data_IF_135743391121
#
_entry.id   IF_135743391121
#
_cell.length_a   1.000
_cell.length_b   1.000
_cell.length_c   1.000
_cell.angle_alpha   90.00
_cell.angle_beta   90.00
_cell.angle_gamma   90.00
#
_symmetry.space_group_name_H-M   'P 1'
#
loop_
_entity.id
_entity.type
_entity.pdbx_description
1 polymer ?
#
# COMPACT_ATOMS: atom_id res chain seq x y z
N UNK A 1 -3.97 -4.83 14.73
CA UNK A 1 -4.85 -6.03 15.29
C UNK A 1 -3.62 -6.23 16.65
N UNK A 2 -2.77 -6.74 16.32
CA UNK A 2 -1.77 -7.11 16.90
C UNK A 2 -0.93 -5.98 17.94
N UNK A 3 -1.01 -4.85 17.43
CA UNK A 3 -0.65 -3.53 18.47
C UNK A 3 -2.08 -3.30 19.78
N UNK A 4 -2.83 -3.69 19.03
CA UNK A 4 -4.34 -3.37 20.19
C UNK A 4 -4.37 -4.62 21.13
N UNK A 5 -4.02 -6.06 20.83
CA UNK A 5 -3.74 -7.00 21.65
C UNK A 5 -2.66 -6.79 22.79
N UNK A 6 -1.20 -6.31 22.30
CA UNK A 6 -0.61 -6.23 23.23
C UNK A 6 -0.94 -4.92 24.35
N UNK A 7 -1.32 -3.66 23.62
CA UNK A 7 -1.62 -2.67 24.40
C UNK A 7 -2.42 -2.81 25.94
N UNK A 8 -3.17 -4.06 25.38
CA UNK A 8 -4.10 -5.21 26.47
C UNK A 8 -3.58 -5.35 27.11
N UNK A 9 -1.93 -5.66 27.66
CA UNK A 9 -0.95 -6.53 27.79
C UNK A 9 -0.87 -8.30 27.19
N UNK A 10 -1.41 -8.48 26.38
CA UNK A 10 -1.25 -9.77 25.94
C UNK A 10 -0.01 -9.84 25.68
N UNK A 11 0.94 -10.50 25.48
CA UNK A 11 2.26 -11.19 24.20
C UNK A 11 1.67 -11.51 22.74
N UNK A 12 2.17 -10.58 21.93
CA UNK A 12 1.93 -11.16 20.51
C UNK A 12 3.00 -11.06 20.06
N UNK A 13 2.67 -12.86 18.71
CA UNK A 13 4.00 -12.54 17.87
C UNK A 13 3.07 -12.86 16.98
N UNK A 14 3.89 -11.96 15.74
CA UNK A 14 3.58 -12.14 13.93
C UNK A 14 4.59 -12.96 13.32
N UNK A 15 3.62 -14.03 12.40
CA UNK A 15 4.21 -14.84 12.02
C UNK A 15 3.87 -14.92 10.21
N UNK A 16 5.15 -14.79 9.35
CA UNK A 16 4.86 -14.44 7.70
C UNK A 16 5.30 -15.56 7.21
N UNK A 17 5.38 -15.86 6.11
CA UNK A 17 5.60 -16.53 5.32
C UNK A 17 7.00 -15.30 4.28
N UNK A 18 6.27 -14.25 4.45
CA UNK A 18 7.64 -13.47 3.86
C UNK A 18 8.91 -12.75 5.03
N UNK A 19 9.80 -12.09 4.78
CA UNK A 19 10.70 -12.23 5.05
C UNK A 19 10.72 -10.64 6.27
N UNK A 20 9.72 -9.83 5.95
CA UNK A 20 9.18 -8.58 6.20
C UNK A 20 8.23 -8.39 6.59
N UNK A 21 7.37 -7.33 6.93
CA UNK A 21 6.14 -6.83 7.23
C UNK A 21 5.70 -5.66 6.19
N UNK A 22 4.80 -5.81 5.83
CA UNK A 22 4.00 -5.10 4.59
C UNK A 22 4.72 -4.89 3.39
N UNK A 23 5.02 -6.08 3.24
CA UNK A 23 6.09 -6.37 1.92
C UNK A 23 5.15 -5.98 0.51
N UNK A 24 4.27 -6.20 0.43
CA UNK A 24 2.97 -5.31 -0.73
C UNK A 24 3.09 -3.92 -0.63
N UNK A 25 3.56 -3.53 -0.32
CA UNK A 25 3.20 -1.82 -0.07
C UNK A 25 4.21 -0.93 -0.05
N UNK A 26 5.25 -1.68 0.70
CA UNK A 26 6.88 -0.76 0.80
C UNK A 26 7.87 -1.59 0.53
N UNK A 27 8.80 -1.18 -0.08
CA UNK A 27 10.43 -1.43 0.06
C UNK A 27 10.57 -1.67 1.41
N UNK A 28 11.87 -2.83 1.65
CA UNK A 28 12.60 -3.26 2.30
C UNK A 28 13.06 -2.17 3.54
N UNK A 29 13.52 -1.36 3.07
CA UNK A 29 14.36 -0.23 3.67
C UNK A 29 13.19 0.85 4.59
N UNK A 30 12.09 0.28 4.02
CA UNK A 30 10.99 1.43 5.18
C UNK A 30 10.19 0.51 5.75
N UNK A 31 10.35 -0.65 5.26
CA UNK A 31 9.61 -2.35 6.19
C UNK A 31 10.56 -2.26 7.50
N UNK A 32 11.46 -1.93 7.34
CA UNK A 32 12.65 -2.23 8.63
C UNK A 32 12.48 -1.25 9.64
N UNK A 33 11.86 0.11 9.45
CA UNK A 33 11.66 0.97 10.06
C UNK A 33 10.06 0.61 10.86
N UNK A 34 9.46 0.00 10.42
CA UNK A 34 8.09 -0.18 11.40
C UNK A 34 8.25 -1.82 11.90
N UNK A 35 9.40 -3.06 11.37
CA UNK A 35 9.74 -3.74 12.18
C UNK A 35 10.30 -3.17 13.34
N UNK A 36 11.08 -2.31 13.48
CA UNK A 36 12.24 -1.89 14.76
C UNK A 36 10.94 -1.00 15.59
N UNK A 37 9.96 -0.51 15.09
CA UNK A 37 9.04 0.41 15.81
C UNK A 37 8.19 -1.11 16.80
N UNK A 38 7.44 -1.98 16.06
CA UNK A 38 6.80 -3.28 16.44
C UNK A 38 7.96 -3.81 17.60
N UNK A 39 8.82 -4.30 17.15
CA UNK A 39 9.90 -4.99 18.32
C UNK A 39 9.90 -4.00 19.68
N UNK A 40 10.12 -2.56 19.47
CA UNK A 40 10.46 -1.68 20.74
C UNK A 40 9.08 -1.44 21.56
N UNK A 41 7.83 -2.66 20.75
CA UNK A 41 6.97 -2.18 22.15
C UNK A 41 6.40 -3.47 22.43
N UNK A 42 7.44 -4.40 22.28
CA UNK A 42 7.28 -6.04 22.65
C UNK A 42 6.47 -6.78 21.65
N UNK A 43 6.01 -6.80 20.29
CA UNK A 43 5.69 -7.52 19.74
C UNK A 43 7.09 -8.41 19.14
N UNK A 44 6.51 -9.51 19.15
CA UNK A 44 7.78 -10.92 18.35
C UNK A 44 7.58 -10.71 17.08
N UNK A 45 8.39 -10.79 16.21
CA UNK A 45 8.45 -11.03 15.15
C UNK A 45 9.26 -12.48 14.64
N UNK A 46 7.99 -13.19 13.69
CA UNK A 46 8.37 -14.34 13.22
C UNK A 46 8.76 -14.72 11.37
N UNK A 47 8.82 -13.57 10.94
CA UNK A 47 9.30 -13.38 9.72
C UNK A 47 9.91 -14.24 9.06
N UNK A 48 9.43 -14.70 7.89
CA UNK A 48 10.16 -15.77 6.87
C UNK A 48 9.67 -17.46 7.67
N UNK A 49 9.28 -17.25 8.28
CA UNK A 49 8.39 -18.87 9.24
C UNK A 49 6.88 -19.01 8.12
N UNK A 50 7.25 -20.93 8.17
CA UNK A 50 5.79 -21.18 7.57
C UNK A 50 5.03 -21.96 8.22
N UNK A 51 3.52 -21.57 8.96
CA UNK A 51 2.61 -22.45 9.66
C UNK A 51 2.61 -23.41 9.47
N UNK A 52 3.03 -24.74 10.03
CA UNK A 52 2.69 -26.04 9.35
C UNK A 52 1.40 -26.56 10.21
N UNK A 53 1.35 -25.98 11.64
CA UNK A 53 0.03 -26.57 12.12
C UNK A 53 -0.83 -25.92 13.71
N UNK A 54 -1.44 -26.02 13.45
CA UNK A 54 -1.97 -25.23 14.56
C UNK A 54 -3.06 -26.60 15.79
N UNK A 55 -2.29 -26.91 17.18
CA UNK A 55 -2.06 -28.21 17.86
C UNK A 55 -3.24 -27.70 19.19
N UNK A 56 -4.10 -28.22 19.69
CA UNK A 56 -4.47 -28.75 20.88
C UNK A 56 -5.65 -29.42 20.71
N UNK A 57 -6.19 -30.07 21.83
CA UNK A 57 -7.22 -31.05 22.46
C UNK A 57 -8.28 -30.13 22.14
N UNK A 58 -8.67 -29.33 23.03
CA UNK A 58 -10.37 -29.21 23.30
C UNK A 58 -9.99 -27.12 22.82
N UNK A 59 -8.28 -26.51 22.77
CA UNK A 59 -8.77 -25.09 22.34
C UNK A 59 -7.23 -25.14 21.58
N UNK A 60 -6.94 -23.77 21.32
CA UNK A 60 -5.44 -23.74 20.98
C UNK A 60 -4.34 -23.76 21.66
N UNK A 61 -3.66 -24.53 21.79
CA UNK A 61 -2.47 -24.34 22.82
C UNK A 61 -0.65 -24.35 21.69
N UNK A 62 -0.85 -24.33 20.73
CA UNK A 62 0.39 -24.34 20.23
C UNK A 62 0.24 -24.15 18.40
N UNK A 63 1.09 -22.78 18.21
CA UNK A 63 0.96 -23.35 16.70
C UNK A 63 2.79 -23.16 16.50
N UNK A 64 2.88 -24.72 15.29
CA UNK A 64 3.63 -24.92 14.89
C UNK A 64 4.25 -24.54 13.32
N UNK A 65 5.52 -24.03 13.35
CA UNK A 65 6.45 -23.92 12.51
C UNK A 65 7.21 -24.82 11.27
N UNK A 66 7.58 -24.05 10.56
CA UNK A 66 9.06 -24.53 9.82
C UNK A 66 10.22 -24.73 10.64
N UNK A 67 10.46 -23.55 11.31
CA UNK A 67 11.39 -23.04 12.47
C UNK A 67 10.52 -23.66 13.35
N UNK A 68 9.89 -23.17 14.23
CA UNK A 68 9.88 -23.25 15.50
C UNK A 68 8.29 -23.64 15.83
N UNK A 69 8.30 -23.58 17.56
CA UNK A 69 7.13 -23.90 18.09
C UNK A 69 6.78 -22.82 18.94
N UNK A 70 5.48 -22.89 19.09
CA UNK A 70 5.24 -21.30 20.38
C UNK A 70 3.57 -21.86 20.81
N UNK A 71 3.50 -21.62 22.07
CA UNK A 71 2.78 -22.00 23.39
C UNK A 71 1.66 -20.63 23.00
N UNK A 72 0.21 -20.59 22.70
CA UNK A 72 -0.29 -19.35 22.77
C UNK A 72 -1.57 -19.99 22.96
N UNK A 73 -2.46 -19.25 23.44
CA UNK A 73 -3.89 -19.33 23.32
C UNK A 73 -5.20 -18.56 23.13
N UNK A 74 -4.38 -17.80 21.86
CA UNK A 74 -5.34 -17.19 20.20
C UNK A 74 -4.35 -17.51 19.33
N UNK A 75 -5.09 -18.12 18.21
CA UNK A 75 -4.32 -17.89 17.26
C UNK A 75 -5.29 -16.61 15.93
N UNK A 76 -5.24 -15.94 15.01
CA UNK A 76 -5.42 -15.15 14.53
C UNK A 76 -5.33 -14.99 12.81
N UNK A 77 -5.98 -15.66 12.10
CA UNK A 77 -5.91 -16.14 10.98
C UNK A 77 -5.55 -14.99 10.09
N UNK A 78 -4.94 -14.25 9.56
CA UNK A 78 -4.83 -13.12 8.85
C UNK A 78 -3.91 -13.65 7.24
N UNK A 79 -3.90 -14.50 6.54
CA UNK A 79 -3.82 -15.23 5.75
C UNK A 79 -3.92 -14.85 3.82
N UNK A 80 -4.43 -13.41 4.08
CA UNK A 80 -5.19 -12.80 2.52
C UNK A 80 -6.34 -13.58 2.38
N UNK A 81 -7.02 -13.30 1.45
CA UNK A 81 -8.47 -13.77 1.00
C UNK A 81 -7.76 -14.01 -0.65
N UNK A 82 -9.57 -14.33 -1.53
CA UNK A 82 -9.44 -14.73 -2.68
C UNK A 82 -10.64 -13.65 -2.96
N UNK A 83 -10.86 -13.37 -4.61
CA UNK A 83 -12.27 -12.82 -4.95
C UNK A 83 -13.42 -13.59 -4.84
N UNK A 84 -14.82 -13.67 -4.22
CA UNK A 84 -15.93 -14.73 -4.41
C UNK A 84 -16.41 -14.09 -6.10
N UNK A 85 -15.96 -15.32 -6.62
CA UNK A 85 -16.66 -15.83 -8.03
C UNK A 85 -17.36 -16.13 -8.26
N UNK A 86 -17.85 -16.63 -7.67
CA UNK A 86 -18.91 -18.39 -7.64
C UNK A 86 -19.72 -18.23 -8.53
N UNK A 87 -20.64 -16.86 -8.42
CA UNK A 87 -22.30 -16.39 -8.75
C UNK A 87 -22.00 -16.52 -10.50
N UNK A 88 -20.65 -15.89 -10.89
CA UNK A 88 -19.93 -15.90 -12.48
C UNK A 88 -19.78 -17.16 -12.57
N UNK A 89 -19.17 -17.77 -12.27
CA UNK A 89 -18.29 -19.10 -12.58
C UNK A 89 -18.55 -19.58 -13.95
N UNK A 90 -17.82 -20.01 -15.04
CA UNK A 90 -17.48 -20.43 -16.18
C UNK A 90 -18.55 -19.53 -17.36
N UNK A 91 -19.11 -18.15 -16.82
CA UNK A 91 -19.50 -17.61 -17.71
C UNK A 91 -18.85 -15.82 -18.00
N UNK A 92 -18.35 -15.60 -16.69
CA UNK A 92 -17.48 -14.60 -17.03
C UNK A 92 -15.93 -14.39 -17.03
N UNK A 93 -15.39 -14.05 -18.08
CA UNK A 93 -14.04 -13.91 -18.23
C UNK A 93 -13.02 -13.45 -16.69
N UNK A 94 -11.91 -14.30 -16.39
CA UNK A 94 -11.42 -14.19 -15.04
C UNK A 94 -9.82 -13.23 -15.06
N UNK A 95 -9.65 -12.49 -14.41
CA UNK A 95 -8.01 -12.32 -14.23
C UNK A 95 -7.75 -13.92 -13.56
N UNK A 96 -6.06 -13.82 -13.35
CA UNK A 96 -4.82 -14.89 -13.05
C UNK A 96 -5.60 -15.44 -11.53
N UNK A 97 -6.18 -14.23 -10.95
CA UNK A 97 -6.35 -15.07 -9.50
C UNK A 97 -7.89 -15.19 -8.98
N UNK A 98 -9.12 -15.30 -10.31
CA UNK A 98 -10.33 -15.16 -10.52
C UNK A 98 -11.14 -14.07 -10.41
N UNK A 99 -10.97 -13.05 -9.87
CA UNK A 99 -11.53 -12.02 -9.93
C UNK A 99 -12.36 -11.48 -11.36
N UNK A 100 -13.00 -11.14 -11.47
CA UNK A 100 -14.08 -10.75 -13.08
C UNK A 100 -12.99 -9.69 -13.27
N UNK A 101 -12.79 -9.97 -14.72
CA UNK A 101 -11.99 -9.21 -15.49
C UNK A 101 -13.39 -8.10 -15.88
N UNK A 102 -13.14 -6.56 -15.99
CA UNK A 102 -13.59 -5.64 -16.18
C UNK A 102 -13.42 -4.44 -16.45
N UNK A 103 -14.14 -3.76 -17.77
CA UNK A 103 -13.28 -2.68 -18.36
C UNK A 103 -13.15 -1.19 -17.72
N UNK A 104 -12.86 -0.14 -17.85
CA UNK A 104 -13.02 1.46 -17.27
C UNK A 104 -14.36 1.46 -16.49
N UNK A 105 -15.54 1.04 -17.04
CA UNK A 105 -16.67 1.35 -16.75
C UNK A 105 -17.36 0.57 -15.77
N UNK A 106 -16.63 -0.97 -15.47
CA UNK A 106 -16.85 -1.65 -14.34
C UNK A 106 -17.66 -2.69 -15.17
N UNK A 107 -17.51 -2.57 -16.55
CA UNK A 107 -18.82 -3.73 -17.33
C UNK A 107 -17.80 -5.01 -17.51
N UNK A 108 -18.35 -6.20 -17.61
CA UNK A 108 -17.62 -7.28 -17.65
C UNK A 108 -17.59 -7.69 -19.13
N UNK A 109 -17.34 -9.18 -19.24
CA UNK A 109 -16.87 -9.77 -20.34
C UNK A 109 -18.54 -10.28 -20.98
N UNK A 110 -19.41 -9.47 -20.26
CA UNK A 110 -20.87 -9.59 -20.70
C UNK A 110 -21.36 -8.58 -20.43
N UNK A 111 -22.22 -7.94 -21.92
CA UNK A 111 -22.71 -6.83 -22.44
C UNK A 111 -23.86 -6.68 -21.15
N UNK A 112 -24.37 -5.22 -20.53
CA UNK A 112 -25.06 -4.69 -18.71
C UNK A 112 -24.37 -5.92 -17.95
N UNK A 113 -23.40 -6.87 -17.74
CA UNK A 113 -23.21 -6.94 -16.75
C UNK A 113 -21.99 -6.48 -16.00
N UNK A 114 -22.11 -5.31 -14.59
CA UNK A 114 -21.23 -5.48 -13.82
C UNK A 114 -21.15 -5.91 -12.70
N UNK A 115 -19.66 -5.57 -12.82
CA UNK A 115 -18.86 -6.26 -11.30
C UNK A 115 -18.14 -4.90 -10.53
N UNK A 116 -18.31 -5.02 -9.63
CA UNK A 116 -17.51 -4.01 -8.57
C UNK A 116 -16.81 -4.47 -7.06
N UNK A 117 -15.97 -3.84 -6.22
CA UNK A 117 -15.24 -4.35 -5.71
C UNK A 117 -14.51 -5.09 -5.26
N UNK A 118 -13.93 -5.93 -4.42
CA UNK A 118 -12.77 -6.92 -4.23
C UNK A 118 -13.63 -8.32 -5.35
N UNK A 119 -14.79 -8.38 -5.97
CA UNK A 119 -14.62 -9.26 -7.06
C UNK A 119 -14.26 -9.22 -8.27
N UNK A 120 -13.90 -7.66 -8.86
CA UNK A 120 -13.59 -7.19 -9.68
C UNK A 120 -11.90 -6.63 -9.91
N UNK A 121 -11.45 -6.71 -11.23
CA UNK A 121 -10.32 -6.22 -11.75
C UNK A 121 -10.07 -4.37 -11.47
N UNK A 122 -9.10 -3.92 -11.03
CA UNK A 122 -8.83 -2.42 -11.65
C UNK A 122 -8.25 -2.06 -12.65
N UNK A 123 -8.25 -0.74 -13.50
CA UNK A 123 -7.32 0.04 -14.06
C UNK A 123 -5.89 0.68 -13.24
N UNK A 124 -4.72 -0.26 -13.51
CA UNK A 124 -3.37 0.47 -12.77
C UNK A 124 -2.83 1.39 -13.48
N UNK A 125 -3.04 2.64 -12.70
CA UNK A 125 -2.18 3.75 -13.54
C UNK A 125 -0.44 3.79 -13.84
N UNK A 126 -0.07 2.98 -12.54
CA UNK A 126 0.90 2.51 -12.43
C UNK A 126 1.64 1.48 -13.66
N UNK A 127 0.98 0.87 -14.05
CA UNK A 127 0.84 0.29 -14.85
C UNK A 127 0.50 0.17 -16.54
N UNK A 128 -0.48 1.06 -16.49
CA UNK A 128 -0.82 1.36 -17.65
C UNK A 128 -1.78 0.32 -18.26
N UNK A 129 -1.94 -0.62 -17.01
CA UNK A 129 -2.78 -2.57 -17.83
C UNK A 129 -4.03 -2.48 -16.15
N UNK A 130 -4.85 -3.78 -16.70
CA UNK A 130 -5.52 -4.24 -15.51
C UNK A 130 -4.56 -5.06 -14.40
N UNK A 131 -5.54 -5.00 -13.23
CA UNK A 131 -4.83 -4.84 -12.35
C UNK A 131 -5.80 -6.07 -11.51
N UNK A 132 -5.26 -6.43 -9.90
CA UNK A 132 -5.84 -6.85 -9.07
C UNK A 132 -5.60 -6.08 -7.86
N UNK A 133 -6.25 -5.22 -7.40
CA UNK A 133 -5.90 -4.30 -6.24
C UNK A 133 -7.43 -3.94 -5.48
N UNK A 134 -7.66 -5.06 -4.02
CA UNK A 134 -8.27 -4.99 -3.38
C UNK A 134 -8.19 -3.89 -1.86
N UNK A 135 -8.76 -2.95 -2.05
CA UNK A 135 -9.13 -1.86 -1.41
C UNK A 135 -10.30 -0.90 -1.00
N UNK A 136 -10.84 -1.05 0.24
CA UNK A 136 -12.54 -0.35 0.15
C UNK A 136 -12.45 0.63 -0.47
N UNK A 137 -11.42 1.89 -0.39
CA UNK A 137 -11.50 2.86 -1.57
C UNK A 137 -11.81 2.73 -2.94
N UNK A 138 -10.81 1.42 -3.15
CA UNK A 138 -11.19 1.03 -4.85
C UNK A 138 -12.66 0.47 -4.72
N UNK A 139 -12.98 -0.49 -3.98
CA UNK A 139 -14.43 -0.85 -3.68
C UNK A 139 -15.69 0.63 -3.89
N UNK A 140 -15.40 1.66 -3.17
CA UNK A 140 -16.45 3.13 -2.98
C UNK A 140 -16.06 3.00 -4.53
N UNK A 141 -15.16 3.38 -5.15
CA UNK A 141 -15.11 4.22 -6.00
C UNK A 141 -15.75 3.22 -7.37
N UNK A 142 -15.37 2.36 -7.59
CA UNK A 142 -15.85 0.98 -8.35
C UNK A 142 -17.40 1.13 -8.49
N UNK A 143 -17.79 0.74 -7.61
CA UNK A 143 -19.13 0.97 -6.79
C UNK A 143 -20.01 2.47 -7.38
N UNK A 144 -19.31 3.36 -7.20
CA UNK A 144 -20.11 4.55 -8.28
C UNK A 144 -20.43 4.52 -9.70
N UNK A 145 -18.93 4.03 -10.09
CA UNK A 145 -19.06 4.09 -11.49
C UNK A 145 -19.98 2.58 -12.06
N UNK A 146 -20.19 1.51 -11.35
CA UNK A 146 -20.40 0.64 -12.19
C UNK A 146 -22.16 0.79 -11.29
N UNK A 147 -22.52 1.26 -10.34
CA UNK A 147 -23.83 1.70 -10.14
C UNK A 147 -24.66 2.98 -10.78
N UNK A 148 -23.31 3.70 -10.97
CA UNK A 148 -24.19 4.67 -12.42
C UNK A 148 -24.36 4.53 -13.94
N UNK A 149 -23.51 3.29 -14.18
CA UNK A 149 -23.20 2.46 -15.40
C UNK A 149 -24.81 1.48 -15.42
N UNK A 150 -25.07 1.34 -14.84
CA UNK A 150 -25.97 0.24 -14.70
C UNK A 150 -27.53 0.71 -14.24
N UNK A 151 -27.59 2.08 -14.08
CA UNK A 151 -28.52 3.32 -14.33
C UNK A 151 -28.77 3.76 -15.59
N UNK A 152 -27.63 3.27 -16.81
CA UNK A 152 -27.75 3.70 -17.69
C UNK A 152 -27.52 4.93 -18.32
N UNK A 153 -25.67 5.65 -17.17
CA UNK A 153 -25.24 6.25 -17.41
C UNK A 153 -23.88 6.15 -18.29
N UNK A 154 -22.99 6.75 -18.33
CA UNK A 154 -21.58 6.74 -19.07
C UNK A 154 -20.04 7.10 -18.65
N UNK A 155 -19.95 6.47 -17.47
CA UNK A 155 -19.05 7.25 -16.52
C UNK A 155 -17.90 6.18 -16.70
N UNK A 156 -16.41 6.70 -17.04
CA UNK A 156 -15.32 5.77 -16.47
C UNK A 156 -14.79 5.77 -15.45
N UNK A 157 -14.42 4.71 -15.02
CA UNK A 157 -13.19 5.11 -14.11
C UNK A 157 -11.60 5.68 -14.65
N UNK A 158 -10.92 6.17 -13.52
CA UNK A 158 -9.47 7.46 -14.13
C UNK A 158 -8.88 6.16 -13.43
N UNK A 159 -9.42 5.39 -12.98
CA UNK A 159 -8.00 4.40 -12.69
C UNK A 159 -7.61 4.15 -11.60
N UNK A 160 -6.88 3.14 -10.36
CA UNK A 160 -6.35 3.32 -8.84
C UNK A 160 -4.60 3.38 -9.13
N UNK A 161 -3.88 3.21 -7.90
CA UNK A 161 -2.64 3.42 -7.86
C UNK A 161 -2.21 2.78 -6.46
N UNK A 162 -3.55 2.15 -6.07
CA UNK A 162 -3.59 1.38 -4.77
C UNK A 162 -2.88 2.22 -3.62
N UNK A 163 -3.13 3.28 -3.81
CA UNK A 163 -3.18 4.39 -2.69
C UNK A 163 -3.33 3.76 -1.11
N UNK A 164 -2.58 3.84 -0.09
CA UNK A 164 -2.97 2.86 0.98
C UNK A 164 -2.39 3.89 2.18
N UNK A 165 -2.16 4.00 3.47
CA UNK A 165 -1.80 3.86 4.57
C UNK A 165 -1.97 3.10 6.11
N UNK A 166 -1.27 3.18 7.02
CA UNK A 166 -1.48 2.43 8.17
C UNK A 166 -0.64 3.27 9.44
N UNK A 167 -0.79 2.90 10.62
CA UNK A 167 -0.43 3.68 11.58
C UNK A 167 -0.18 2.63 12.71
N UNK A 168 1.49 2.39 13.46
CA UNK A 168 1.25 1.17 14.49
C UNK A 168 2.11 2.18 15.18
N UNK A 169 1.95 1.90 16.81
CA UNK A 169 2.40 2.72 17.86
C UNK A 169 2.78 4.61 17.42
N UNK A 170 2.06 5.01 16.66
CA UNK A 170 2.04 6.39 15.88
C UNK A 170 3.26 6.57 15.29
N UNK A 171 3.87 5.55 14.74
CA UNK A 171 5.02 5.50 13.16
C UNK A 171 3.65 5.04 11.79
N UNK A 172 3.64 6.57 11.47
CA UNK A 172 2.59 6.68 10.06
C UNK A 172 3.52 6.22 8.78
N UNK A 173 2.90 5.20 8.14
CA UNK A 173 3.40 5.21 6.53
C UNK A 173 2.24 5.01 5.77
N UNK A 174 2.34 5.70 4.61
CA UNK A 174 1.63 5.59 3.19
C UNK A 174 1.87 5.48 2.04
N UNK A 175 1.65 4.55 1.09
CA UNK A 175 2.21 4.35 -0.31
C UNK A 175 1.10 4.75 -1.12
N UNK A 176 1.60 4.53 -2.04
CA UNK A 176 0.94 4.74 -3.62
C UNK A 176 1.96 4.16 -5.00
N UNK A 177 1.50 3.58 -5.58
CA UNK A 177 1.77 3.06 -7.10
C UNK A 177 2.74 1.72 -6.44
N UNK A 178 4.10 1.71 -7.58
CA UNK A 178 4.84 0.71 -7.16
C UNK A 178 5.52 0.97 -6.42
N UNK A 179 6.45 -0.28 -6.02
CA UNK A 179 7.36 -0.18 -5.58
C UNK A 179 8.41 -0.17 -6.24
N UNK A 180 10.04 -0.58 -5.68
CA UNK A 180 11.01 -0.43 -6.38
C UNK A 180 10.69 -1.92 -7.30
N UNK A 181 10.69 -3.12 -6.16
CA UNK A 181 10.50 -4.09 -6.44
C UNK A 181 9.72 -4.70 -7.78
N UNK A 182 8.37 -4.24 -7.28
CA UNK A 182 7.28 -4.41 -7.85
C UNK A 182 7.83 -3.66 -9.65
N UNK A 183 8.53 -2.44 -9.33
CA UNK A 183 8.57 -2.24 -10.62
C UNK A 183 9.27 -2.95 -11.74
N UNK A 184 10.55 -3.15 -11.09
CA UNK A 184 11.00 -4.35 -11.70
C UNK A 184 10.91 -5.62 -12.21
N UNK A 185 9.77 -6.07 -11.56
CA UNK A 185 9.08 -7.15 -11.47
C UNK A 185 7.82 -7.08 -12.55
N UNK A 186 7.39 -5.95 -12.95
CA UNK A 186 7.02 -5.61 -14.26
C UNK A 186 7.32 -5.07 -15.08
N UNK A 187 8.74 -4.87 -15.37
CA UNK A 187 9.41 -4.68 -16.31
C UNK A 187 9.72 -3.85 -16.66
N UNK A 188 9.79 -2.60 -15.47
CA UNK A 188 10.11 -1.34 -15.82
C UNK A 188 11.83 -1.08 -15.73
N UNK A 189 12.27 -0.24 -16.04
CA UNK A 189 13.78 0.84 -15.70
C UNK A 189 13.55 1.57 -14.60
N UNK A 190 13.25 0.91 -12.99
CA UNK A 190 13.38 2.00 -12.01
C UNK A 190 14.37 2.87 -11.68
N UNK A 191 14.67 3.98 -11.41
CA UNK A 191 15.50 4.67 -10.58
C UNK A 191 14.64 4.87 -9.30
N UNK A 192 15.80 4.89 -7.68
CA UNK A 192 15.19 5.18 -6.68
C UNK A 192 15.54 7.07 -6.35
N UNK A 193 15.10 7.97 -5.70
CA UNK A 193 15.60 8.76 -4.53
C UNK A 193 14.94 8.60 -3.55
N UNK A 194 15.69 8.75 -2.50
CA UNK A 194 15.42 8.91 -1.15
C UNK A 194 15.68 9.72 -0.27
N UNK A 195 15.33 10.58 0.35
CA UNK A 195 15.66 11.69 1.36
C UNK A 195 14.49 11.65 2.73
N UNK A 196 15.33 11.59 3.81
CA UNK A 196 15.00 11.90 4.94
C UNK A 196 15.18 13.33 5.72
N UNK A 197 14.05 14.33 5.80
CA UNK A 197 14.40 15.53 6.77
C UNK A 197 13.34 15.92 8.09
N UNK A 198 13.65 17.06 8.20
CA UNK A 198 11.89 17.51 8.86
C UNK A 198 11.15 17.62 8.20
N UNK A 199 9.67 17.40 8.93
CA UNK A 199 8.57 18.25 8.06
C UNK A 199 8.25 19.43 8.28
N UNK A 200 8.70 20.67 9.26
CA UNK A 200 9.05 21.51 9.95
C UNK A 200 10.27 22.16 9.71
N UNK A 201 10.38 23.36 9.93
CA UNK A 201 11.57 24.30 10.31
C UNK A 201 12.22 23.50 11.69
N UNK A 202 13.10 23.45 11.49
CA UNK A 202 14.21 23.10 12.92
C UNK A 202 13.75 23.81 14.16
N UNK A 203 13.49 25.12 14.48
CA UNK A 203 13.56 26.53 15.11
C UNK A 203 11.85 26.36 15.98
N UNK A 204 11.20 25.14 15.00
CA UNK A 204 9.55 25.25 15.57
C UNK A 204 9.49 24.65 16.69
N UNK A 205 8.85 25.19 17.84
CA UNK A 205 8.83 24.17 19.18
C UNK A 205 7.85 23.76 19.57
N UNK A 206 7.25 23.53 18.07
CA UNK A 206 5.84 22.57 17.97
C UNK A 206 6.37 20.82 18.06
N UNK A 207 5.31 20.27 17.58
CA UNK A 207 5.55 18.65 18.02
C UNK A 207 6.13 18.99 15.99
N UNK A 208 7.11 18.30 16.11
CA UNK A 208 7.95 18.14 14.95
C UNK A 208 8.83 16.98 14.31
N UNK A 209 8.66 16.10 13.51
CA UNK A 209 9.41 15.05 13.11
C UNK A 209 9.81 14.34 11.84
N UNK A 210 10.99 13.79 11.90
CA UNK A 210 11.52 13.48 10.44
C UNK A 210 10.35 13.07 9.30
N UNK A 211 10.39 13.02 8.04
CA UNK A 211 10.22 12.29 7.31
C UNK A 211 10.56 12.33 6.16
N UNK A 212 10.76 10.76 5.91
CA UNK A 212 11.19 9.74 5.40
C UNK A 212 10.49 9.46 3.82
N UNK A 213 11.01 9.77 3.20
CA UNK A 213 10.38 9.94 1.54
C UNK A 213 10.99 8.74 0.48
N UNK A 214 10.64 8.28 -0.39
CA UNK A 214 11.31 7.18 -1.05
C UNK A 214 10.46 7.35 -2.28
N UNK A 215 10.59 7.67 -3.64
CA UNK A 215 9.88 8.13 -5.03
C UNK A 215 10.91 6.90 -5.74
N UNK A 216 9.46 6.29 -6.38
CA UNK A 216 10.28 5.07 -7.61
C UNK A 216 9.89 6.31 -8.65
N UNK A 217 10.78 5.84 -9.69
CA UNK A 217 9.92 6.32 -11.21
C UNK A 217 10.96 5.81 -12.11
N UNK A 218 10.19 5.89 -13.05
CA UNK A 218 11.04 4.86 -14.57
C UNK A 218 12.10 5.92 -14.99
N UNK A 219 13.68 5.07 -15.45
CA UNK A 219 14.73 5.53 -15.80
C UNK A 219 14.34 6.37 -16.75
N UNK A 220 14.14 5.67 -18.06
CA UNK A 220 13.56 6.08 -20.17
C UNK A 220 12.86 6.72 -19.88
N UNK A 221 11.65 6.62 -19.29
CA UNK A 221 10.34 7.82 -19.30
C UNK A 221 10.43 9.32 -18.30
N UNK A 222 10.99 8.75 -17.19
CA UNK A 222 11.55 9.56 -16.21
C UNK A 222 10.02 9.52 -15.44
N UNK A 223 8.93 9.14 -15.76
CA UNK A 223 7.29 9.21 -14.95
C UNK A 223 7.55 8.64 -13.64
N UNK A 224 6.84 9.17 -13.05
CA UNK A 224 6.58 8.60 -11.39
C UNK A 224 5.95 6.99 -11.97
N UNK A 225 6.63 6.29 -10.60
CA UNK A 225 5.94 5.14 -10.99
C UNK A 225 5.26 4.77 -9.42
N UNK A 226 5.76 5.03 -8.44
CA UNK A 226 5.58 5.75 -6.78
C UNK A 226 5.95 6.08 -6.00
N UNK A 227 5.43 5.85 -4.44
CA UNK A 227 5.76 7.23 -3.71
C UNK A 227 5.70 6.41 -2.34
N UNK A 228 6.48 6.30 -1.59
CA UNK A 228 6.55 5.96 0.12
C UNK A 228 6.96 6.58 1.09
N UNK A 229 6.20 7.06 1.90
CA UNK A 229 6.57 7.75 3.25
C UNK A 229 6.83 7.43 4.35
N UNK A 230 7.16 7.64 4.84
CA UNK A 230 7.12 7.35 6.65
C UNK A 230 7.61 8.39 7.66
N UNK A 231 6.61 9.02 8.68
CA UNK A 231 7.09 9.54 9.95
C UNK A 231 5.81 9.57 10.95
N UNK A 232 6.32 9.97 12.16
CA UNK A 232 5.27 10.40 13.37
C UNK A 232 4.51 11.11 13.10
N UNK A 233 4.32 12.38 11.72
CA UNK A 233 3.67 13.19 11.73
C UNK A 233 2.53 12.69 10.92
N UNK A 234 1.45 13.24 10.85
CA UNK A 234 0.18 13.27 9.74
C UNK A 234 0.83 13.43 7.97
N UNK A 235 1.23 12.66 7.68
CA UNK A 235 1.59 12.86 6.41
C UNK A 235 0.52 12.46 5.09
N UNK A 236 -0.12 11.70 5.16
CA UNK A 236 -1.42 11.10 4.75
C UNK A 236 -1.53 12.03 3.63
N UNK A 237 -2.17 13.50 3.34
CA UNK A 237 -2.54 14.41 2.63
C UNK A 237 -1.40 14.40 0.96
N UNK A 238 0.32 14.18 1.72
CA UNK A 238 1.25 14.25 1.06
C UNK A 238 1.24 12.94 -0.03
N UNK A 239 0.53 12.04 -0.07
CA UNK A 239 0.75 10.73 -0.53
C UNK A 239 -0.20 10.73 -1.97
N UNK A 240 -1.16 11.82 -1.79
CA UNK A 240 -2.04 11.81 -3.06
C UNK A 240 -1.69 12.86 -3.78
N UNK A 241 -1.09 13.72 -3.76
CA UNK A 241 -0.26 14.48 -4.97
C UNK A 241 0.56 13.48 -5.91
N UNK A 242 1.25 12.33 -5.12
CA UNK A 242 1.89 11.19 -6.02
C UNK A 242 0.88 10.07 -6.66
N UNK A 243 -0.26 10.03 -5.98
CA UNK A 243 -1.76 9.27 -6.58
C UNK A 243 -1.79 10.23 -7.89
N UNK A 244 -2.14 11.55 -7.76
CA UNK A 244 -2.12 12.30 -9.04
C UNK A 244 -1.21 12.79 -10.20
N UNK A 245 0.45 12.41 -9.67
CA UNK A 245 1.21 12.73 -10.19
C UNK A 245 1.45 11.23 -10.93
N UNK A 246 1.11 10.17 -11.01
CA UNK A 246 1.23 8.69 -11.47
C UNK A 246 -0.16 8.51 -12.66
N UNK A 247 -1.18 9.76 -11.84
CA UNK A 247 -1.93 9.45 -12.90
C UNK A 247 -2.07 9.63 -14.20
N UNK A 248 -1.81 11.43 -13.64
CA UNK A 248 -1.42 11.83 -14.95
C UNK A 248 -0.01 11.89 -15.74
N UNK A 249 0.78 10.55 -15.27
CA UNK A 249 2.25 10.58 -16.14
C UNK A 249 3.07 11.71 -15.86
N UNK A 250 3.18 12.09 -14.48
CA UNK A 250 3.99 13.34 -14.12
C UNK A 250 5.65 12.80 -14.26
N UNK A 251 6.51 13.42 -15.20
CA UNK A 251 7.76 13.45 -14.60
C UNK A 251 8.39 13.19 -13.11
N UNK A 252 9.60 12.73 -12.86
CA UNK A 252 10.38 13.41 -11.61
C UNK A 252 10.82 14.75 -11.35
N UNK A 253 11.13 15.04 -12.91
CA UNK A 253 11.48 16.42 -13.25
C UNK A 253 10.71 17.28 -13.00
N UNK A 254 9.36 17.32 -13.24
CA UNK A 254 8.53 18.27 -12.57
C UNK A 254 8.05 18.35 -11.30
N UNK A 255 8.55 17.12 -10.18
CA UNK A 255 7.94 17.72 -8.79
C UNK A 255 9.20 18.14 -8.23
N UNK A 256 10.44 18.49 -9.02
CA UNK A 256 11.51 19.47 -8.35
C UNK A 256 11.40 20.72 -8.30
N UNK A 257 11.05 21.29 -9.10
CA UNK A 257 10.23 22.43 -8.84
C UNK A 257 9.11 23.16 -8.81
N UNK A 258 8.12 21.95 -8.09
CA UNK A 258 6.43 21.93 -8.06
C UNK A 258 6.55 23.17 -6.95
N UNK A 259 5.42 24.21 -7.26
CA UNK A 259 4.95 25.02 -6.29
C UNK A 259 4.24 24.98 -4.85
N UNK A 260 5.41 24.79 -3.79
CA UNK A 260 5.10 24.31 -2.62
C UNK A 260 5.10 25.25 -1.86
N UNK A 261 4.28 25.72 -1.65
CA UNK A 261 4.58 27.06 -0.39
C UNK A 261 5.14 26.61 0.77
N UNK A 262 5.69 27.89 1.70
CA UNK A 262 6.65 27.42 2.26
C UNK A 262 5.76 28.57 4.08
N UNK A 263 5.54 28.00 4.85
CA UNK A 263 4.53 28.39 6.09
C UNK A 263 6.05 27.66 7.71
N UNK A 264 6.62 27.99 8.04
CA UNK A 264 7.55 27.30 9.30
C UNK A 264 6.76 25.74 10.00
N UNK A 265 5.50 26.72 10.30
CA UNK A 265 4.29 26.04 11.22
C UNK A 265 4.11 24.31 10.20
N UNK A 266 4.42 24.38 9.25
CA UNK A 266 3.69 23.44 8.17
C UNK A 266 5.31 22.68 7.11
N UNK A 267 5.97 22.94 6.56
CA UNK A 267 7.18 23.09 6.19
C UNK A 267 8.18 23.69 6.00
N UNK A 268 9.42 23.05 5.05
CA UNK A 268 10.53 23.88 4.94
C UNK A 268 10.35 24.38 3.75
N UNK A 269 11.53 25.68 3.92
CA UNK A 269 11.55 26.44 2.40
C UNK A 269 11.92 25.45 1.52
N UNK A 270 12.38 24.37 1.20
CA UNK A 270 12.61 22.86 0.36
C UNK A 270 12.13 22.05 1.26
N UNK A 271 10.75 21.99 0.92
CA UNK A 271 10.15 20.37 1.49
C UNK A 271 10.37 19.53 1.37
N UNK A 272 10.48 18.08 2.13
CA UNK A 272 11.15 17.22 1.85
C UNK A 272 10.84 16.27 0.51
N UNK A 273 9.79 16.73 0.04
CA UNK A 273 9.25 16.10 -1.71
C UNK A 273 10.29 16.58 -2.43
N UNK A 274 10.73 17.76 -2.24
CA UNK A 274 11.28 18.62 -3.41
C UNK A 274 12.85 17.98 -3.67
N UNK A 275 13.06 18.07 -2.05
CA UNK A 275 14.25 17.76 -1.41
C UNK A 275 14.73 16.57 -2.68
N UNK A 276 13.93 15.48 -2.30
CA UNK A 276 14.05 14.11 -2.67
C UNK A 276 13.83 14.15 -4.19
N UNK A 277 13.46 14.81 -5.11
CA UNK A 277 12.95 15.00 -6.57
C UNK A 277 14.05 15.36 -7.17
N UNK A 278 14.88 16.62 -7.03
CA UNK A 278 15.99 17.10 -6.89
C UNK A 278 17.12 16.49 -6.93
N UNK A 279 17.16 15.33 -6.16
CA UNK A 279 18.53 14.78 -5.84
C UNK A 279 18.73 13.52 -7.27
N UNK A 280 16.97 13.39 -8.07
CA UNK A 280 16.92 11.91 -9.30
C UNK A 280 17.94 13.00 -10.44
N UNK A 281 19.11 11.57 -10.42
CA UNK A 281 19.64 12.03 -11.84
C UNK A 281 19.38 11.34 -12.92
#
# INVERSE_FOLDING_TARGET
MAEAFQRHGKEVILIDVVDTCLAGYYDHDLTDLMAKNMESHGIKLAFGETVKAVEGETKVERIVTDKNAYDVDMVVLAVGFRPNTALGAGKLETFRNGAYLVNKKQETSIKDVYAVGDCATVYDNALDDVNYIALASNAVRSGIVGGHNAGGGDVESNGVQGSNGISIYGLNMVSTGLTEEKAKRFGFNPAVVSSTDLQKAAFMEDENADVTIKIVYDKDTRKVLGAQMVSRMDISMGIHMFSLAIQEGVTIDRLQLLDLFFLPHFNQPLSYIAKAAISAK
#
